data_IF_196235658207
#
_entry.id   IF_196235658207
#
_cell.length_a   1.000
_cell.length_b   1.000
_cell.length_c   1.000
_cell.angle_alpha   90.00
_cell.angle_beta   90.00
_cell.angle_gamma   90.00
#
_symmetry.space_group_name_H-M   'P 1'
#
loop_
_entity.id
_entity.type
_entity.pdbx_description
1 polymer ?
#
# COMPACT_ATOMS: atom_id res chain seq x y z
N UNK A 1 7.02 -10.06 22.57
CA UNK A 1 5.89 -9.29 21.57
C UNK A 1 6.92 -8.72 20.50
N UNK A 2 6.38 -9.74 19.46
CA UNK A 2 7.77 -10.18 17.85
C UNK A 2 7.88 -8.50 17.45
N UNK A 3 9.02 -8.15 17.75
CA UNK A 3 9.47 -6.76 17.39
C UNK A 3 10.76 -7.41 15.92
N UNK A 4 9.99 -8.00 14.89
CA UNK A 4 10.71 -8.65 13.72
C UNK A 4 10.11 -8.14 12.57
N UNK A 5 9.42 -7.08 12.48
CA UNK A 5 8.89 -6.40 11.05
C UNK A 5 9.18 -4.85 11.14
N UNK A 6 9.66 -4.49 10.26
CA UNK A 6 10.68 -3.00 9.66
C UNK A 6 9.40 -2.74 8.30
N UNK A 7 8.80 -3.20 7.78
CA UNK A 7 8.30 -2.75 6.36
C UNK A 7 7.28 -3.28 6.31
N UNK A 8 5.92 -2.37 5.86
CA UNK A 8 4.54 -2.52 5.41
C UNK A 8 4.24 -3.67 3.88
N UNK A 9 3.99 -4.43 3.57
CA UNK A 9 3.16 -5.05 2.90
C UNK A 9 2.11 -5.15 1.96
N UNK A 10 2.17 -4.96 1.06
CA UNK A 10 0.40 -4.54 0.25
C UNK A 10 -0.01 -6.22 0.14
N UNK A 11 -1.22 -7.02 0.55
CA UNK A 11 -1.41 -7.76 0.13
C UNK A 11 -2.12 -7.78 -1.11
N UNK A 12 -2.21 -8.37 -2.54
CA UNK A 12 -2.43 -8.65 -3.49
C UNK A 12 -4.00 -8.91 -3.61
N UNK A 13 -4.95 -8.16 -3.77
CA UNK A 13 -6.42 -8.11 -3.46
C UNK A 13 -6.61 -9.46 -4.92
N UNK A 14 -5.85 -9.67 -5.82
CA UNK A 14 -5.76 -10.85 -6.74
C UNK A 14 -4.12 -11.21 -6.75
N UNK A 15 -4.29 -12.62 -6.81
CA UNK A 15 -2.61 -13.12 -6.83
C UNK A 15 -2.14 -13.23 -8.45
N UNK A 16 -1.27 -12.11 -8.54
CA UNK A 16 -0.42 -12.65 -9.95
C UNK A 16 0.46 -13.19 -10.26
N UNK A 17 0.24 -14.05 -11.27
CA UNK A 17 1.05 -15.20 -11.75
C UNK A 17 2.23 -14.94 -12.34
N UNK A 18 3.19 -15.36 -11.72
CA UNK A 18 4.57 -15.70 -12.27
C UNK A 18 5.51 -16.67 -12.17
N UNK A 19 6.78 -16.69 -12.31
CA UNK A 19 7.36 -17.73 -12.04
C UNK A 19 8.86 -17.69 -11.16
N UNK A 20 9.05 -18.56 -10.64
CA UNK A 20 10.57 -18.61 -10.20
C UNK A 20 11.29 -19.51 -10.23
N UNK A 21 12.32 -19.28 -11.30
CA UNK A 21 13.28 -20.32 -11.98
C UNK A 21 11.64 -21.03 -13.00
N UNK A 22 11.97 -22.48 -13.11
CA UNK A 22 11.13 -23.20 -13.87
C UNK A 22 9.69 -23.29 -13.06
N UNK A 23 9.45 -23.01 -11.98
CA UNK A 23 8.39 -23.18 -10.77
C UNK A 23 7.54 -21.86 -11.25
N UNK A 24 5.94 -22.13 -11.45
CA UNK A 24 4.72 -21.27 -11.19
C UNK A 24 4.32 -20.81 -9.96
N UNK A 25 4.54 -19.84 -9.93
CA UNK A 25 4.01 -19.13 -8.60
C UNK A 25 3.07 -18.47 -8.68
N UNK A 26 2.10 -17.84 -7.46
CA UNK A 26 1.43 -16.68 -7.54
C UNK A 26 2.23 -15.68 -6.12
N UNK A 27 2.58 -14.65 -6.44
CA UNK A 27 2.20 -13.36 -5.42
C UNK A 27 1.23 -12.22 -4.84
N UNK A 28 1.39 -12.99 -3.73
CA UNK A 28 0.32 -12.86 -2.93
C UNK A 28 0.68 -11.31 -1.97
N UNK A 29 1.67 -11.37 -1.87
CA UNK A 29 2.30 -9.60 -1.16
C UNK A 29 3.28 -9.39 -2.05
N UNK A 30 3.76 -8.27 -1.84
CA UNK A 30 4.28 -7.40 -2.21
C UNK A 30 4.97 -6.12 -1.12
N UNK A 31 6.16 -5.92 -1.43
CA UNK A 31 7.02 -4.16 -1.14
C UNK A 31 8.00 -4.16 -1.58
N UNK A 32 8.79 -3.29 -1.49
CA UNK A 32 10.00 -2.62 -2.02
C UNK A 32 11.33 -3.28 -1.49
N UNK A 33 11.32 -4.29 -0.70
CA UNK A 33 12.22 -4.87 0.01
C UNK A 33 11.95 -6.55 -0.68
N UNK A 34 10.63 -7.32 -0.52
CA UNK A 34 10.46 -8.79 -0.54
C UNK A 34 9.08 -8.79 -1.06
N UNK A 35 8.56 -9.89 -1.25
CA UNK A 35 7.89 -10.46 -1.92
C UNK A 35 7.26 -11.68 -0.77
N UNK A 36 5.68 -11.82 -1.54
CA UNK A 36 5.49 -13.57 -0.59
C UNK A 36 4.63 -13.66 -2.13
N UNK A 37 5.31 -15.10 -1.96
CA UNK A 37 4.87 -16.49 -3.18
C UNK A 37 3.93 -17.49 -2.12
N UNK A 38 3.01 -17.80 -3.04
CA UNK A 38 2.03 -19.30 -3.12
C UNK A 38 2.32 -19.97 -3.99
N UNK A 39 2.87 -21.18 -3.93
CA UNK A 39 3.30 -22.23 -5.14
C UNK A 39 3.08 -23.95 -4.37
N UNK A 40 3.77 -24.65 -4.88
CA UNK A 40 2.78 -25.97 -4.77
C UNK A 40 4.62 -26.80 -4.42
N UNK A 41 5.79 -26.72 -4.60
CA UNK A 41 6.90 -26.81 -4.80
C UNK A 41 7.63 -25.81 -3.60
N UNK A 42 8.09 -26.95 -2.68
CA UNK A 42 8.66 -26.80 -1.44
C UNK A 42 10.02 -26.17 -1.40
N UNK A 43 10.22 -24.39 -1.47
CA UNK A 43 11.98 -24.14 -1.50
C UNK A 43 12.20 -24.50 -0.27
N UNK A 44 13.90 -24.31 -0.76
CA UNK A 44 14.62 -24.19 0.64
C UNK A 44 14.89 -23.12 1.39
N UNK A 45 14.92 -23.23 2.73
CA UNK A 45 15.27 -21.53 3.60
C UNK A 45 16.81 -21.34 2.80
N UNK A 46 17.01 -20.02 1.86
CA UNK A 46 18.35 -19.21 2.00
C UNK A 46 18.50 -19.95 0.54
N UNK A 47 17.53 -20.50 -0.31
CA UNK A 47 17.54 -20.68 -1.92
C UNK A 47 17.73 -19.03 -2.35
N UNK A 48 18.59 -18.93 -3.04
CA UNK A 48 18.83 -17.99 -4.17
C UNK A 48 17.30 -17.88 -5.56
N UNK A 49 16.51 -17.37 -6.20
CA UNK A 49 15.25 -17.63 -6.43
C UNK A 49 15.76 -16.02 -7.31
N UNK A 50 15.47 -16.76 -8.82
CA UNK A 50 14.93 -15.71 -10.05
C UNK A 50 13.33 -15.59 -9.79
N UNK A 51 12.63 -14.47 -9.30
CA UNK A 51 11.43 -14.12 -9.47
C UNK A 51 11.03 -13.13 -10.79
N UNK A 52 10.08 -13.64 -11.39
CA UNK A 52 9.09 -13.48 -12.87
C UNK A 52 8.11 -13.06 -12.73
N UNK A 53 7.18 -11.98 -12.90
CA UNK A 53 5.87 -11.77 -13.27
C UNK A 53 5.69 -10.45 -14.04
N UNK A 54 4.77 -9.98 -14.21
CA UNK A 54 4.19 -8.77 -15.29
C UNK A 54 2.97 -8.19 -14.53
N UNK A 55 2.80 -7.39 -14.33
CA UNK A 55 2.06 -6.11 -14.08
C UNK A 55 1.92 -4.63 -15.16
N UNK A 56 0.58 -4.52 -15.20
CA UNK A 56 0.52 -3.00 -16.35
C UNK A 56 1.24 -3.75 -17.43
N UNK A 57 1.60 -4.47 -17.95
CA UNK A 57 2.65 -5.13 -19.70
C UNK A 57 4.12 -4.33 -19.23
N UNK A 58 4.20 -4.79 -17.63
CA UNK A 58 6.21 -3.91 -17.69
C UNK A 58 5.84 -5.50 -16.77
N UNK A 59 7.55 -6.23 -17.14
CA UNK A 59 8.18 -7.40 -16.82
C UNK A 59 8.40 -6.74 -15.52
N UNK A 60 8.57 -7.39 -13.99
CA UNK A 60 9.00 -7.45 -12.82
C UNK A 60 9.86 -8.84 -11.95
N UNK A 61 11.05 -8.45 -12.15
CA UNK A 61 12.13 -9.49 -12.17
C UNK A 61 13.16 -8.93 -11.70
N UNK A 62 13.66 -10.13 -10.31
CA UNK A 62 14.90 -9.68 -9.37
C UNK A 62 15.41 -10.55 -8.96
N UNK A 63 16.46 -10.68 -8.35
CA UNK A 63 17.05 -11.92 -7.77
C UNK A 63 16.41 -11.85 -6.34
N UNK A 64 16.11 -13.08 -5.35
CA UNK A 64 15.52 -12.69 -4.10
C UNK A 64 16.05 -14.00 -3.43
N UNK A 65 16.29 -14.02 -2.34
CA UNK A 65 16.72 -15.08 -1.31
C UNK A 65 15.54 -15.37 -0.29
N UNK A 66 15.02 -16.92 -0.48
CA UNK A 66 14.30 -17.38 0.56
C UNK A 66 14.29 -17.19 1.91
N UNK A 67 13.55 -16.05 2.55
CA UNK A 67 13.27 -16.32 4.15
C UNK A 67 13.09 -17.18 4.98
N UNK A 68 11.72 -17.79 4.32
CA UNK A 68 11.32 -19.11 4.97
C UNK A 68 10.05 -19.46 4.18
N UNK A 69 9.52 -20.47 4.65
CA UNK A 69 8.86 -21.44 3.48
C UNK A 69 7.91 -22.19 5.04
N UNK A 70 6.49 -21.31 4.27
CA UNK A 70 5.33 -22.91 5.31
C UNK A 70 4.50 -22.85 4.73
N UNK A 71 3.68 -24.36 4.91
CA UNK A 71 2.99 -25.19 4.42
C UNK A 71 1.17 -24.58 4.82
N UNK A 72 0.81 -24.31 3.74
CA UNK A 72 -0.53 -23.38 3.97
C UNK A 72 -1.85 -24.31 4.14
N UNK A 73 -1.77 -24.71 3.17
CA UNK A 73 -3.01 -26.44 3.12
C UNK A 73 -2.06 -27.83 2.35
N UNK A 74 -2.79 -29.07 3.77
CA UNK A 74 -2.29 -29.78 3.20
C UNK A 74 -2.88 -30.69 2.32
N UNK A 75 -2.67 -31.55 1.14
CA UNK A 75 -3.52 -32.27 0.20
C UNK A 75 -3.98 -33.37 0.67
N UNK A 76 -5.37 -33.13 1.43
CA UNK A 76 -5.41 -35.42 2.07
C UNK A 76 -6.28 -35.60 1.23
N UNK A 77 -6.63 -35.56 -0.15
CA UNK A 77 -7.46 -36.74 -1.20
C UNK A 77 -5.78 -37.11 -2.13
N UNK A 78 -6.20 -38.04 -2.73
CA UNK A 78 -4.80 -38.80 -3.43
C UNK A 78 -4.36 -38.05 -4.71
N UNK A 79 -5.20 -36.72 -5.00
CA UNK A 79 -4.97 -35.74 -6.53
C UNK A 79 -4.80 -34.24 -5.26
N UNK A 80 -4.40 -33.87 -4.56
CA UNK A 80 -5.17 -32.96 -3.95
C UNK A 80 -3.58 -32.37 -3.50
N UNK A 81 -3.01 -31.23 -4.25
CA UNK A 81 -1.01 -30.52 -4.38
C UNK A 81 -1.29 -29.91 -2.85
N UNK A 82 -0.37 -30.21 -1.93
CA UNK A 82 0.28 -29.15 -1.16
C UNK A 82 0.30 -27.91 -1.47
N UNK A 83 -0.32 -26.85 -0.96
CA UNK A 83 0.06 -25.45 -1.30
C UNK A 83 0.95 -24.75 -0.17
N UNK A 84 2.19 -24.48 -0.55
CA UNK A 84 3.37 -23.61 0.20
C UNK A 84 3.23 -22.11 0.05
N UNK A 85 3.35 -21.56 1.00
CA UNK A 85 3.85 -19.67 0.90
C UNK A 85 5.64 -19.55 1.45
N UNK A 86 6.15 -18.94 0.82
CA UNK A 86 7.28 -18.54 1.02
C UNK A 86 7.53 -16.86 1.02
N UNK A 87 7.87 -16.33 1.96
CA UNK A 87 8.42 -14.71 2.08
C UNK A 87 10.20 -14.40 1.35
N UNK A 88 10.02 -14.16 0.31
CA UNK A 88 11.07 -13.81 -0.14
C UNK A 88 11.60 -12.12 0.38
N UNK A 89 13.13 -12.02 0.50
CA UNK A 89 13.87 -10.77 0.16
C UNK A 89 14.27 -10.64 -1.00
N UNK A 90 14.22 -9.38 -1.31
CA UNK A 90 15.27 -8.71 -2.48
C UNK A 90 16.39 -8.44 -2.43
N UNK A 91 17.05 -9.55 -2.66
CA UNK A 91 18.75 -9.25 -3.26
C UNK A 91 19.15 -8.43 -4.14
N UNK A 92 18.74 -8.25 -5.61
CA UNK A 92 18.98 -7.75 -6.19
C UNK A 92 17.83 -7.11 -7.33
N UNK A 93 17.80 -6.15 -7.80
CA UNK A 93 16.24 -5.37 -8.91
C UNK A 93 16.89 -4.38 -9.73
N UNK A 94 16.51 -4.64 -11.13
CA UNK A 94 16.76 -3.47 -12.17
C UNK A 94 15.94 -2.86 -11.37
N UNK A 95 16.68 -1.01 -12.37
CA UNK A 95 16.01 0.35 -12.08
C UNK A 95 14.58 -0.02 -12.62
N UNK A 96 14.22 -0.29 -13.53
CA UNK A 96 12.84 -0.25 -14.57
C UNK A 96 11.89 -1.36 -13.96
N UNK A 97 12.82 -2.87 -13.17
CA UNK A 97 11.68 -3.40 -12.44
C UNK A 97 11.48 -2.93 -11.35
N UNK A 98 12.14 -2.53 -10.89
CA UNK A 98 11.83 -1.73 -9.45
C UNK A 98 10.80 -0.01 -9.37
N UNK A 99 10.92 0.57 -10.46
CA UNK A 99 9.95 1.64 -10.77
C UNK A 99 8.81 0.93 -11.42
N UNK A 100 8.97 -0.46 -11.81
CA UNK A 100 7.60 -1.32 -12.00
C UNK A 100 6.92 -2.10 -11.03
N UNK A 101 7.46 -2.45 -10.03
CA UNK A 101 7.39 -2.78 -8.57
C UNK A 101 7.03 -1.31 -7.92
N UNK A 102 7.38 -0.54 -7.77
CA UNK A 102 7.08 0.64 -7.04
C UNK A 102 5.45 0.86 -7.62
N UNK A 103 5.24 1.22 -8.94
CA UNK A 103 4.09 1.36 -9.51
C UNK A 103 2.67 0.37 -9.05
N UNK A 104 3.12 -0.84 -8.77
CA UNK A 104 1.97 -2.11 -8.54
C UNK A 104 1.32 -1.49 -7.12
N UNK A 105 2.67 -1.63 -6.36
CA UNK A 105 2.38 -1.26 -4.85
C UNK A 105 1.09 0.27 -4.57
N UNK A 106 1.92 1.43 -5.82
CA UNK A 106 0.83 2.37 -5.80
C UNK A 106 -0.53 2.34 -6.36
N UNK A 107 -0.51 1.29 -7.37
CA UNK A 107 -1.98 1.50 -7.97
C UNK A 107 -3.10 0.69 -7.20
N UNK A 108 -2.16 -0.47 -6.12
CA UNK A 108 -2.77 -1.06 -5.57
C UNK A 108 -3.30 -0.46 -4.08
N UNK A 109 -2.60 0.91 -3.65
CA UNK A 109 -2.80 1.45 -2.75
C UNK A 109 -4.15 2.47 -2.93
N UNK A 110 -3.99 2.96 -3.88
CA UNK A 110 -4.86 3.90 -5.09
C UNK A 110 -6.04 3.16 -5.34
N UNK A 111 -6.30 2.22 -5.42
CA UNK A 111 -7.53 1.01 -5.88
C UNK A 111 -8.13 0.71 -4.00
N UNK A 112 -6.76 0.63 -3.49
CA UNK A 112 -7.51 -0.40 -1.86
C UNK A 112 -8.61 1.17 -1.19
N UNK A 113 -7.83 2.89 -1.46
CA UNK A 113 -8.64 3.66 -1.11
C UNK A 113 -9.67 3.91 -1.70
N UNK A 114 -10.06 3.80 -3.14
CA UNK A 114 -11.46 4.07 -3.64
C UNK A 114 -11.95 2.48 -3.50
N UNK A 115 -12.03 1.59 -3.48
CA UNK A 115 -12.91 0.65 -2.91
C UNK A 115 -13.67 1.30 -1.48
N UNK A 116 -12.51 1.35 -0.78
CA UNK A 116 -13.00 1.73 1.06
C UNK A 116 -13.93 3.08 1.32
N UNK A 117 -13.41 4.02 -0.16
CA UNK A 117 -14.30 4.83 -0.71
C UNK A 117 -15.94 5.00 -1.07
N UNK A 118 -15.88 4.11 -1.35
CA UNK A 118 -17.08 3.55 -2.57
C UNK A 118 -17.68 2.65 -1.47
N UNK A 119 -16.84 2.06 -0.56
CA UNK A 119 -17.59 0.89 0.36
C UNK A 119 -18.01 2.25 1.96
N UNK A 120 -17.65 2.79 1.98
CA UNK A 120 -18.16 4.43 3.11
C UNK A 120 -19.15 4.94 2.70
N UNK A 121 -19.67 4.95 1.03
CA UNK A 121 -20.72 5.47 0.98
C UNK A 121 -21.94 4.53 1.55
N UNK A 122 -22.04 3.57 1.43
CA UNK A 122 -23.17 2.40 1.41
C UNK A 122 -24.17 2.75 2.77
N UNK A 123 -24.10 3.33 4.06
CA UNK A 123 -25.28 3.35 4.95
C UNK A 123 -25.22 4.69 5.16
N UNK A 124 -26.44 5.62 5.78
CA UNK A 124 -26.67 6.44 6.13
C UNK A 124 -27.81 6.41 7.11
N UNK A 125 -28.35 7.23 8.00
CA UNK A 125 -28.28 8.32 8.75
C UNK A 125 -27.48 9.12 9.83
N UNK A 126 -27.38 9.95 10.02
CA UNK A 126 -26.94 11.32 11.23
C UNK A 126 -26.19 11.17 12.43
N UNK A 127 -25.03 11.85 12.50
CA UNK A 127 -25.16 12.67 13.59
C UNK A 127 -24.32 14.17 13.35
N UNK A 128 -24.86 15.22 13.61
CA UNK A 128 -24.50 16.64 13.55
C UNK A 128 -23.37 16.80 13.78
N UNK A 129 -22.73 17.86 12.79
CA UNK A 129 -22.21 18.99 12.73
C UNK A 129 -22.45 20.36 11.81
N UNK A 130 -23.09 21.14 11.76
CA UNK A 130 -23.05 22.33 11.62
C UNK A 130 -21.64 22.81 10.35
N UNK A 131 -23.02 23.40 9.43
CA UNK A 131 -22.51 24.34 8.35
C UNK A 131 -22.04 25.76 9.21
N UNK A 132 -20.35 25.74 8.90
CA UNK A 132 -19.86 27.26 9.41
C UNK A 132 -19.53 27.69 7.24
N UNK A 133 -20.01 28.68 7.30
CA UNK A 133 -20.26 29.32 6.10
C UNK A 133 -18.94 30.25 5.94
N UNK A 134 -17.71 30.17 5.02
CA UNK A 134 -16.79 31.32 5.04
C UNK A 134 -15.45 30.88 6.28
N UNK A 135 -14.79 30.26 5.43
CA UNK A 135 -13.24 30.10 6.43
C UNK A 135 -11.99 29.56 5.12
N UNK A 136 -11.09 30.53 5.52
CA UNK A 136 -9.86 30.40 4.93
C UNK A 136 -9.60 28.39 5.26
N UNK A 137 -8.56 27.92 3.72
CA UNK A 137 -8.31 27.04 3.95
C UNK A 137 -7.75 26.38 5.18
N UNK A 138 -8.49 25.82 6.17
CA UNK A 138 -7.61 25.23 7.35
C UNK A 138 -7.17 24.03 6.99
N UNK A 139 -6.13 23.48 7.35
CA UNK A 139 -5.15 22.45 7.15
C UNK A 139 -5.21 21.46 9.01
N UNK A 140 -5.47 20.36 8.97
CA UNK A 140 -4.75 19.70 9.93
C UNK A 140 -3.34 19.02 9.42
N UNK A 141 -2.32 19.33 10.32
CA UNK A 141 -1.03 18.91 10.46
C UNK A 141 -1.04 17.66 11.36
N UNK A 142 -0.29 16.28 10.62
CA UNK A 142 -0.41 15.23 11.86
C UNK A 142 1.14 14.83 11.78
N UNK A 143 1.74 15.44 13.05
CA UNK A 143 3.00 15.17 13.13
C UNK A 143 3.04 13.68 14.08
N UNK A 144 4.50 12.95 13.76
CA UNK A 144 4.76 11.50 14.40
C UNK A 144 5.77 12.17 15.16
N UNK A 145 6.03 12.24 16.37
CA UNK A 145 6.87 13.10 17.43
C UNK A 145 7.39 11.79 18.28
N UNK A 146 8.61 10.98 18.84
CA UNK A 146 8.75 10.00 19.28
C UNK A 146 7.36 8.93 19.13
N UNK A 147 6.84 8.14 18.54
CA UNK A 147 5.67 7.63 18.87
C UNK A 147 4.31 8.27 19.02
N UNK A 148 4.44 9.53 19.30
CA UNK A 148 3.05 10.11 19.92
C UNK A 148 3.08 11.07 18.37
N UNK A 149 1.42 11.02 18.06
CA UNK A 149 0.74 11.81 17.03
C UNK A 149 0.41 13.40 17.67
N UNK A 150 0.58 14.10 17.17
CA UNK A 150 0.38 15.64 17.66
C UNK A 150 -0.52 16.33 16.32
N UNK A 151 -1.46 16.32 16.84
CA UNK A 151 -2.59 17.32 15.67
C UNK A 151 -2.09 18.90 15.85
N UNK A 152 -2.00 19.50 14.69
CA UNK A 152 -1.90 21.17 14.75
C UNK A 152 -2.63 21.37 13.53
N UNK A 153 -3.63 22.57 13.96
CA UNK A 153 -4.32 22.69 12.80
C UNK A 153 -3.52 24.33 12.46
N UNK A 154 -3.64 24.09 11.05
CA UNK A 154 -2.38 25.38 10.67
C UNK A 154 -3.25 25.64 9.35
N UNK A 155 -3.15 26.98 8.67
CA UNK A 155 -3.31 27.45 7.68
C UNK A 155 -1.92 27.02 6.42
N UNK A 156 -1.11 26.74 6.61
CA UNK A 156 0.05 26.08 6.13
C UNK A 156 -0.03 24.58 5.00
N UNK A 157 -0.45 24.62 4.40
CA UNK A 157 -0.61 23.36 3.42
C UNK A 157 1.29 22.58 3.16
N UNK A 158 1.85 22.75 3.45
CA UNK A 158 3.37 22.21 3.70
C UNK A 158 3.86 21.06 4.65
N UNK A 159 3.94 19.98 3.90
CA UNK A 159 4.10 18.76 4.89
C UNK A 159 5.38 18.25 5.59
N UNK A 160 5.01 18.33 6.56
CA UNK A 160 6.04 18.32 8.38
C UNK A 160 7.08 17.36 7.55
N UNK A 161 7.98 16.70 8.11
CA UNK A 161 9.42 16.28 8.11
C UNK A 161 8.69 14.85 8.28
N UNK A 162 8.15 14.89 9.57
CA UNK A 162 7.33 13.77 10.50
C UNK A 162 6.06 13.58 10.34
N UNK A 163 5.55 13.23 9.30
CA UNK A 163 4.05 13.06 9.78
C UNK A 163 3.68 13.65 7.96
N UNK A 164 2.25 14.13 8.23
CA UNK A 164 1.78 14.15 6.84
C UNK A 164 0.38 16.03 7.36
N UNK A 165 0.26 16.57 6.35
CA UNK A 165 -0.66 17.53 6.63
C UNK A 165 -1.98 17.25 5.60
N UNK A 166 -3.27 17.28 6.25
CA UNK A 166 -4.74 16.77 4.87
C UNK A 166 -5.07 18.41 5.58
N UNK A 167 -6.60 17.71 4.40
CA UNK A 167 -7.29 19.19 4.38
C UNK A 167 -8.52 19.01 5.93
N UNK A 168 -8.87 19.85 6.82
CA UNK A 168 -9.41 19.45 7.88
C UNK A 168 -10.66 19.33 8.30
N UNK A 169 -11.48 19.25 6.61
CA UNK A 169 -12.27 18.57 6.94
C UNK A 169 -12.45 17.37 6.50
N UNK A 170 -11.23 16.60 6.12
CA UNK A 170 -11.30 15.06 6.22
C UNK A 170 -11.55 14.44 7.66
N UNK A 171 -12.59 13.45 7.36
CA UNK A 171 -13.15 12.46 8.49
C UNK A 171 -11.43 11.96 9.43
N UNK A 172 -12.39 11.75 10.64
CA UNK A 172 -11.66 11.24 11.79
C UNK A 172 -10.78 10.13 11.45
N UNK A 173 -12.18 8.95 10.90
CA UNK A 173 -11.71 7.63 10.21
C UNK A 173 -10.45 7.86 9.05
N UNK A 174 -10.26 8.83 8.39
CA UNK A 174 -9.25 8.55 7.61
C UNK A 174 -8.55 9.51 8.18
N UNK A 175 -7.93 9.89 8.72
CA UNK A 175 -7.13 10.79 9.86
C UNK A 175 -6.01 9.94 10.03
N UNK A 176 -7.02 8.73 11.09
CA UNK A 176 -6.49 7.68 11.65
C UNK A 176 -5.93 6.31 11.13
N UNK A 177 -6.31 6.15 10.00
CA UNK A 177 -5.88 5.25 9.08
C UNK A 177 -4.50 5.99 8.51
N UNK A 178 -4.85 7.11 7.91
CA UNK A 178 -3.67 7.40 7.39
C UNK A 178 -2.23 7.41 8.53
N UNK A 179 -2.86 7.96 9.78
CA UNK A 179 -1.46 7.74 11.12
C UNK A 179 -1.35 6.13 11.09
N UNK A 180 -2.31 5.54 10.75
CA UNK A 180 -1.75 3.91 11.05
C UNK A 180 -0.76 3.53 9.93
N UNK A 181 -1.14 4.34 9.17
CA UNK A 181 -0.27 3.31 8.16
C UNK A 181 1.07 4.17 7.62
N UNK A 182 1.39 5.21 7.99
CA UNK A 182 2.47 6.11 8.38
C UNK A 182 3.36 6.20 9.29
N UNK A 183 2.89 5.56 10.87
CA UNK A 183 3.56 4.43 11.96
C UNK A 183 4.13 3.38 11.11
N UNK A 184 3.18 2.67 10.36
CA UNK A 184 4.15 1.46 10.40
C UNK A 184 4.83 1.06 8.68
N UNK A 185 4.29 2.49 8.09
CA UNK A 185 5.73 2.62 6.96
C UNK A 185 6.90 2.88 6.91
N UNK A 186 8.07 2.15 6.01
CA UNK A 186 9.25 2.72 5.75
C UNK A 186 9.36 3.89 4.72
N UNK A 187 10.57 4.74 5.32
CA UNK A 187 10.72 6.02 4.36
C UNK A 187 10.12 6.62 2.87
N UNK A 188 10.58 5.29 2.02
CA UNK A 188 9.83 5.88 0.59
C UNK A 188 8.61 5.96 0.80
N UNK A 189 7.82 4.58 1.55
CA UNK A 189 6.48 4.65 1.50
C UNK A 189 5.91 5.59 2.12
N UNK A 190 6.37 5.94 3.50
CA UNK A 190 5.97 7.59 3.93
C UNK A 190 6.28 8.58 2.66
N UNK A 191 6.65 8.70 2.22
CA UNK A 191 7.10 9.86 1.18
C UNK A 191 6.10 9.95 -0.10
N UNK A 192 5.43 8.59 -0.01
CA UNK A 192 4.39 8.22 -0.79
C UNK A 192 2.95 8.58 -0.04
N UNK A 193 2.66 8.24 1.00
CA UNK A 193 1.62 8.92 2.13
C UNK A 193 1.54 10.04 2.04
N UNK A 194 3.01 11.25 2.49
CA UNK A 194 2.68 12.37 2.55
C UNK A 194 2.44 12.96 0.68
N UNK A 195 2.98 12.54 -0.27
CA UNK A 195 2.37 12.87 -1.53
C UNK A 195 0.75 12.96 -1.54
N UNK A 196 0.42 11.65 -0.80
CA UNK A 196 -1.11 11.47 -1.21
C UNK A 196 -2.24 12.13 -0.35
N UNK A 197 -1.38 12.79 0.87
CA UNK A 197 -1.75 13.97 1.58
C UNK A 197 -1.99 15.36 0.98
N UNK A 198 -0.84 15.67 -0.05
CA UNK A 198 -0.55 16.91 -0.43
C UNK A 198 -1.60 17.11 -2.03
N UNK A 199 -2.45 15.69 -2.41
CA UNK A 199 -3.37 16.35 -3.34
C UNK A 199 -4.10 16.10 -2.83
N UNK A 200 -4.92 15.50 -1.71
CA UNK A 200 -5.51 15.96 -0.55
C UNK A 200 -5.93 17.41 -0.11
N UNK A 201 -4.87 18.22 0.10
CA UNK A 201 -5.13 19.46 -0.03
C UNK A 201 -4.95 20.14 -1.33
N UNK A 202 -4.49 19.74 -2.50
CA UNK A 202 -4.42 20.30 -3.80
C UNK A 202 -5.59 20.12 -4.28
N UNK A 203 -6.91 19.37 -3.42
CA UNK A 203 -8.26 19.45 -4.49
C UNK A 203 -9.49 20.15 -3.03
N UNK A 204 -9.21 21.48 -3.08
CA UNK A 204 -10.33 22.25 -2.48
C UNK A 204 -11.52 22.26 -3.55
N UNK A 205 -11.93 22.37 -4.57
CA UNK A 205 -12.68 21.78 -5.28
C UNK A 205 -12.75 22.26 -7.16
N UNK A 206 -12.43 21.61 -7.92
CA UNK A 206 -12.18 21.43 -9.44
C UNK A 206 -12.87 20.77 -10.39
N UNK A 207 -13.94 20.81 -10.60
CA UNK A 207 -14.70 20.01 -11.53
C UNK A 207 -14.14 20.71 -13.07
N UNK A 208 -13.76 20.01 -13.76
CA UNK A 208 -13.53 20.60 -15.19
C UNK A 208 -14.95 20.74 -15.47
N UNK A 209 -15.41 21.46 -15.65
CA UNK A 209 -16.82 21.78 -16.15
C UNK A 209 -16.43 21.60 -17.79
N UNK A 210 -16.86 20.67 -18.65
CA UNK A 210 -17.20 20.50 -20.28
C UNK A 210 -18.06 21.32 -20.50
N UNK A 211 -16.96 22.61 -20.56
CA UNK A 211 -18.46 23.70 -21.37
C UNK A 211 -18.58 23.13 -22.52
N UNK A 212 -19.45 22.53 -23.07
CA UNK A 212 -20.31 22.25 -24.20
C UNK A 212 -20.58 23.74 -24.92
N UNK A 213 -19.69 23.55 -25.75
CA UNK A 213 -20.12 24.96 -26.57
C UNK A 213 -21.10 24.50 -27.89
N UNK A 214 -21.97 24.74 -28.16
CA UNK A 214 -23.33 24.37 -28.90
C UNK A 214 -22.28 24.41 -30.39
#
# INVERSE_FOLDING_TARGET
MDEHRRVMRVTLLQPIAGAAGTERVYVVDASLSGVRLSHLTLFQQRDDCRIEFEWDSKPIQFAGQVRWTKLQKIGSAAFSKSVYQSGLEIAAISPPAHEALRGLIESHIERAFDEQRANARGIPPLADQAAESGQASQFARHELIRGVWRKIVTNDPCQPPMGFSVDASLSRSEVEMLRSAYESADPPMRDIIRKFAELSIASPDGNPSRRYTP
#
